data_IF_949102167155
#
_entry.id   IF_949102167155
#
_cell.length_a   1.000
_cell.length_b   1.000
_cell.length_c   1.000
_cell.angle_alpha   90.00
_cell.angle_beta   90.00
_cell.angle_gamma   90.00
#
_symmetry.space_group_name_H-M   'P 1'
#
loop_
_entity.id
_entity.type
_entity.pdbx_description
1 polymer ?
#
# COMPACT_ATOMS: atom_id res chain seq x y z
N UNK A 1 -10.95 15.91 -2.81
CA UNK A 1 -10.32 14.79 -3.73
C UNK A 1 -10.56 13.66 -2.86
N UNK A 2 -10.95 12.28 -3.29
CA UNK A 2 -11.60 11.39 -2.71
C UNK A 2 -9.86 10.18 -2.04
N UNK A 3 -9.55 10.56 -0.71
CA UNK A 3 -8.47 9.51 -0.87
C UNK A 3 -9.03 7.85 -0.55
N UNK A 4 -10.00 7.47 -0.78
CA UNK A 4 -10.00 6.23 -0.45
C UNK A 4 -9.64 5.26 -1.62
N UNK A 5 -8.21 5.73 -2.18
CA UNK A 5 -7.34 5.05 -3.21
C UNK A 5 -6.41 4.26 -1.92
N UNK A 6 -6.97 2.50 -1.90
CA UNK A 6 -5.83 1.86 -1.62
C UNK A 6 -4.94 1.22 -3.30
N UNK A 7 -3.56 1.36 -2.26
CA UNK A 7 -2.63 1.16 -3.18
C UNK A 7 -1.52 2.15 -3.54
N UNK A 8 -0.88 2.13 -4.49
CA UNK A 8 0.32 3.13 -4.60
C UNK A 8 -0.11 4.35 -5.37
N UNK A 9 0.41 5.32 -4.56
CA UNK A 9 -0.19 6.60 -4.91
C UNK A 9 0.11 7.36 -6.00
N UNK A 10 -0.88 7.77 -6.46
CA UNK A 10 -0.24 8.62 -7.66
C UNK A 10 -0.58 10.33 -7.99
N UNK A 11 -1.09 10.61 -6.62
CA UNK A 11 -1.01 12.35 -6.20
C UNK A 11 -0.63 12.35 -4.96
N UNK A 12 0.06 13.45 -4.37
CA UNK A 12 0.52 13.80 -3.23
C UNK A 12 -0.71 14.44 -2.28
N UNK A 13 -1.16 14.90 -1.34
CA UNK A 13 -1.80 15.98 -0.85
C UNK A 13 -1.70 17.00 -1.60
N UNK A 14 -0.75 17.69 -1.79
CA UNK A 14 -0.50 19.08 -2.58
C UNK A 14 -1.32 18.85 -4.20
N UNK A 15 -1.81 18.26 -4.25
CA UNK A 15 -2.60 18.11 -5.22
C UNK A 15 -1.56 17.78 -6.48
N UNK A 16 -0.52 17.77 -6.54
CA UNK A 16 0.77 17.52 -7.56
C UNK A 16 1.10 15.68 -7.82
N UNK A 17 1.12 15.25 -9.05
CA UNK A 17 1.91 14.45 -9.18
C UNK A 17 2.69 13.81 -8.03
N UNK A 18 2.61 12.21 -7.77
CA UNK A 18 3.77 11.83 -7.25
C UNK A 18 4.97 11.57 -7.98
N UNK A 19 6.23 11.86 -7.52
CA UNK A 19 7.50 11.58 -8.17
C UNK A 19 7.93 10.07 -7.93
N UNK A 20 8.68 9.75 -8.52
CA UNK A 20 9.96 8.33 -7.93
C UNK A 20 10.99 8.41 -7.79
N UNK A 21 11.42 8.20 -6.98
CA UNK A 21 13.31 8.77 -6.86
C UNK A 21 13.83 6.82 -6.35
N UNK A 22 14.90 7.03 -6.28
CA UNK A 22 15.42 6.04 -6.38
C UNK A 22 17.15 6.03 -5.74
N UNK A 23 17.16 5.46 -4.71
CA UNK A 23 17.92 5.39 -3.32
C UNK A 23 19.37 4.69 -4.29
N UNK A 24 20.39 5.54 -3.96
CA UNK A 24 22.12 5.45 -4.39
C UNK A 24 22.57 5.05 -3.02
N UNK A 25 22.05 4.74 -2.30
CA UNK A 25 22.77 4.25 -1.10
C UNK A 25 23.48 3.34 -0.97
N UNK A 26 24.45 2.57 -0.29
CA UNK A 26 25.07 1.58 0.20
C UNK A 26 23.79 -0.01 0.76
N UNK A 27 23.57 0.45 1.35
CA UNK A 27 22.39 0.01 2.53
C UNK A 27 21.10 -0.74 1.57
N UNK A 28 20.85 0.38 0.83
CA UNK A 28 19.47 0.38 0.25
C UNK A 28 19.28 0.53 -1.72
N UNK A 29 20.41 -0.24 -2.13
CA UNK A 29 20.65 0.35 -3.67
C UNK A 29 19.52 0.13 -4.37
N UNK A 30 18.78 1.06 -5.28
CA UNK A 30 17.75 0.75 -6.05
C UNK A 30 16.69 1.01 -5.76
N UNK A 31 16.19 1.08 -3.96
CA UNK A 31 14.70 0.94 -3.18
C UNK A 31 13.96 2.32 -3.80
N UNK A 32 13.20 1.95 -4.12
CA UNK A 32 12.32 3.22 -5.28
C UNK A 32 11.34 3.83 -3.85
N UNK A 33 11.36 5.24 -4.37
CA UNK A 33 10.68 6.19 -2.56
C UNK A 33 9.71 7.10 -3.44
N UNK A 34 8.50 7.22 -2.84
CA UNK A 34 7.67 7.99 -3.59
C UNK A 34 7.78 9.60 -2.67
N UNK A 35 7.73 10.62 -3.94
CA UNK A 35 8.04 11.70 -3.81
C UNK A 35 7.22 12.98 -3.81
N UNK A 36 6.92 13.98 -3.05
CA UNK A 36 6.05 15.22 -3.47
C UNK A 36 7.28 16.07 -4.05
N UNK A 37 6.97 17.18 -5.10
CA UNK A 37 7.81 17.98 -5.76
C UNK A 37 7.35 19.30 -4.66
N UNK A 38 7.58 19.33 -4.13
CA UNK A 38 7.36 20.45 -3.09
C UNK A 38 7.71 19.88 -1.33
N UNK A 39 8.16 18.52 -1.29
CA UNK A 39 8.25 18.17 0.05
C UNK A 39 9.89 17.95 0.04
N UNK A 40 10.47 18.06 1.14
CA UNK A 40 11.30 17.65 1.33
C UNK A 40 11.80 16.28 1.72
N UNK A 41 13.25 15.84 2.56
CA UNK A 41 13.58 14.23 2.86
C UNK A 41 12.49 13.39 3.33
N UNK A 42 12.27 14.58 5.26
CA UNK A 42 11.52 13.91 5.96
C UNK A 42 10.12 13.31 5.02
N UNK A 43 9.19 14.46 3.92
CA UNK A 43 8.02 13.68 3.58
C UNK A 43 8.14 13.05 2.29
N UNK A 44 9.27 12.70 1.81
CA UNK A 44 9.51 11.41 1.03
C UNK A 44 9.61 9.85 1.96
N UNK A 45 9.96 10.20 3.01
CA UNK A 45 9.97 9.06 4.07
C UNK A 45 8.44 9.02 4.64
N UNK A 46 7.96 9.95 5.15
CA UNK A 46 6.64 9.65 5.32
C UNK A 46 5.67 9.10 4.35
N UNK A 47 5.87 9.74 3.16
CA UNK A 47 4.94 9.44 2.32
C UNK A 47 5.26 7.94 1.41
N UNK A 48 6.47 7.60 1.52
CA UNK A 48 6.67 6.19 1.56
C UNK A 48 6.32 5.30 2.34
N UNK A 49 6.36 5.73 3.80
CA UNK A 49 5.74 4.53 5.20
C UNK A 49 4.20 4.80 4.67
N UNK A 50 3.52 5.49 4.41
CA UNK A 50 1.95 5.63 4.14
C UNK A 50 1.44 4.98 3.33
N UNK A 51 2.92 4.90 2.03
CA UNK A 51 2.13 4.23 0.99
C UNK A 51 2.44 2.58 1.46
N UNK A 52 3.42 2.71 1.82
CA UNK A 52 3.32 0.68 2.52
C UNK A 52 2.14 0.25 3.55
N UNK A 53 1.49 1.23 4.43
CA UNK A 53 0.64 1.23 5.03
C UNK A 53 -0.68 0.76 5.02
N UNK A 54 -0.78 1.85 3.54
CA UNK A 54 -1.74 1.15 2.91
C UNK A 54 -2.02 -0.11 2.10
N UNK A 55 -1.05 -0.48 1.18
CA UNK A 55 -0.24 -1.35 0.74
C UNK A 55 -0.85 -2.83 1.80
N UNK A 56 -0.46 -2.70 2.66
CA UNK A 56 -0.04 -3.49 3.95
C UNK A 56 -1.65 -3.69 4.03
N UNK A 57 -2.30 -2.62 4.90
CA UNK A 57 -3.94 -2.76 5.51
C UNK A 57 -4.96 -3.30 4.18
N UNK A 58 -4.43 -3.10 2.66
CA UNK A 58 -5.26 -3.71 1.61
C UNK A 58 -4.96 -5.20 1.35
N UNK A 59 -4.20 -5.82 2.07
CA UNK A 59 -3.39 -7.19 1.66
C UNK A 59 -4.17 -7.97 2.81
N UNK A 60 -4.00 -7.15 4.15
CA UNK A 60 -4.56 -8.02 5.20
C UNK A 60 -6.47 -7.34 5.22
N UNK A 61 -6.90 -6.63 4.21
CA UNK A 61 -8.46 -7.17 3.93
C UNK A 61 -8.63 -8.23 3.00
N UNK A 62 -7.75 -8.11 2.15
CA UNK A 62 -8.27 -9.54 1.20
C UNK A 62 -7.64 -10.80 1.96
N UNK A 63 -6.62 -11.22 2.76
CA UNK A 63 -6.64 -12.15 3.60
C UNK A 63 -7.62 -12.74 4.24
N UNK A 64 -8.10 -11.58 4.98
CA UNK A 64 -9.29 -11.65 5.90
C UNK A 64 -10.86 -12.30 5.12
N UNK A 65 -10.56 -11.91 3.53
CA UNK A 65 -11.78 -11.97 2.96
C UNK A 65 -11.32 -13.55 2.24
N UNK A 66 -10.65 -14.04 1.68
CA UNK A 66 -9.86 -14.94 1.75
C UNK A 66 -10.50 -16.66 2.86
N UNK A 67 -9.84 -15.91 4.13
CA UNK A 67 -9.96 -17.01 5.40
C UNK A 67 -11.83 -17.12 5.37
N UNK A 68 -12.84 -16.14 5.32
CA UNK A 68 -13.79 -15.97 5.16
C UNK A 68 -14.53 -17.06 4.26
N UNK A 69 -14.08 -17.27 2.95
CA UNK A 69 -14.37 -17.60 2.16
C UNK A 69 -14.33 -18.86 2.22
N UNK A 70 -13.09 -19.56 2.45
CA UNK A 70 -12.48 -20.68 3.42
C UNK A 70 -13.49 -21.51 4.15
N UNK A 71 -13.76 -20.61 5.22
CA UNK A 71 -14.93 -21.05 6.48
C UNK A 71 -16.00 -21.60 6.11
N UNK A 72 -16.44 -20.77 5.37
CA UNK A 72 -18.17 -20.66 4.44
C UNK A 72 -18.15 -22.19 3.74
N UNK A 73 -17.13 -22.38 2.76
CA UNK A 73 -16.49 -23.66 1.98
C UNK A 73 -16.36 -24.93 2.67
N UNK A 74 -16.14 -24.84 3.84
CA UNK A 74 -15.68 -25.71 4.66
C UNK A 74 -17.14 -26.11 5.54
N UNK A 75 -18.16 -25.42 5.80
CA UNK A 75 -18.75 -25.32 6.35
C UNK A 75 -20.17 -25.74 5.44
N UNK A 76 -19.76 -25.23 3.96
CA UNK A 76 -21.37 -26.33 3.17
C UNK A 76 -20.80 -28.11 2.63
N UNK A 77 -19.36 -28.00 2.68
CA UNK A 77 -18.44 -29.36 2.29
C UNK A 77 -19.33 -30.23 3.86
N UNK A 78 -19.18 -29.92 5.16
CA UNK A 78 -19.46 -30.47 6.27
C UNK A 78 -21.13 -31.13 6.13
N UNK A 79 -22.03 -29.88 6.00
CA UNK A 79 -23.38 -29.70 5.67
C UNK A 79 -23.85 -31.01 4.95
N UNK A 80 -22.90 -31.36 3.53
CA UNK A 80 -23.12 -32.14 2.70
C UNK A 80 -22.85 -33.89 2.70
N UNK A 81 -22.41 -33.89 4.18
CA UNK A 81 -22.08 -35.58 4.08
C UNK A 81 -22.76 -35.75 5.55
#
# INVERSE_FOLDING_TARGET
>A
MNFNGRGIPTHCRCGERVGLLTSKTVKNPGRLFHSCPHGDELEILIMDTRACESVVTGLEKELRGFEKELQDSKMEAAMAI
#
